data_IF_264537320184
#
_entry.id   IF_264537320184
#
_cell.length_a   1.000
_cell.length_b   1.000
_cell.length_c   1.000
_cell.angle_alpha   90.00
_cell.angle_beta   90.00
_cell.angle_gamma   90.00
#
_symmetry.space_group_name_H-M   'P 1'
#
loop_
_entity.id
_entity.type
_entity.pdbx_description
1 polymer ?
#
# COMPACT_ATOMS: atom_id res chain seq x y z
N UNK A 1 -7.20 -6.14 -3.37
CA UNK A 1 -7.09 -5.27 -4.04
C UNK A 1 -8.61 -4.53 -3.98
N UNK A 2 -9.70 -5.03 -4.55
CA UNK A 2 -10.81 -4.36 -4.52
C UNK A 2 -11.54 -4.06 -3.68
N UNK A 3 -11.69 -5.24 -2.19
CA UNK A 3 -12.33 -5.59 -1.71
C UNK A 3 -10.98 -4.58 -0.55
N UNK A 4 -10.36 -4.09 -0.32
CA UNK A 4 -9.38 -3.07 0.57
C UNK A 4 -9.91 -1.82 -0.22
N UNK A 5 -9.94 -1.33 -1.30
CA UNK A 5 -10.62 -0.32 -1.79
C UNK A 5 -12.00 -0.21 -0.99
N UNK A 6 -13.00 -1.04 -1.03
CA UNK A 6 -14.31 -0.74 -0.58
C UNK A 6 -14.27 -0.91 0.78
N UNK A 7 -13.31 -1.28 1.98
CA UNK A 7 -13.26 -1.34 3.25
C UNK A 7 -12.72 0.34 3.54
N UNK A 8 -11.48 0.62 2.63
CA UNK A 8 -11.65 1.81 3.11
C UNK A 8 -11.98 3.36 2.49
N UNK A 9 -13.56 2.79 1.61
CA UNK A 9 -14.29 3.74 1.91
C UNK A 9 -15.29 3.67 2.54
N UNK A 10 -15.73 2.57 3.54
CA UNK A 10 -16.20 2.33 4.66
C UNK A 10 -15.71 3.16 5.82
N UNK A 11 -14.12 2.96 5.79
CA UNK A 11 -13.39 3.65 6.93
C UNK A 11 -13.30 5.26 6.82
N UNK A 12 -13.09 5.85 5.53
CA UNK A 12 -13.32 6.87 5.30
C UNK A 12 -14.73 7.78 6.16
N UNK A 13 -15.68 6.99 5.13
CA UNK A 13 -17.25 6.98 5.79
C UNK A 13 -17.75 7.31 7.36
N UNK A 14 -17.13 6.05 7.59
CA UNK A 14 -17.27 6.17 9.14
C UNK A 14 -16.12 7.27 10.15
N UNK A 15 -15.18 7.57 9.01
CA UNK A 15 -14.32 8.79 9.82
C UNK A 15 -15.24 10.38 9.93
N UNK A 16 -15.57 10.40 8.70
CA UNK A 16 -16.55 11.46 8.46
C UNK A 16 -17.61 11.72 9.62
N UNK A 17 -18.50 10.25 9.42
CA UNK A 17 -19.22 10.44 10.84
C UNK A 17 -19.19 10.81 12.42
N UNK A 18 -17.58 10.35 12.23
CA UNK A 18 -16.73 10.57 13.79
C UNK A 18 -16.58 12.30 13.99
N UNK A 19 -16.18 12.70 12.96
CA UNK A 19 -16.06 14.24 12.68
C UNK A 19 -17.21 15.12 12.85
N UNK A 20 -18.18 14.24 12.26
CA UNK A 20 -19.81 14.97 12.75
C UNK A 20 -19.72 14.98 14.02
N UNK A 21 -20.51 13.66 14.82
CA UNK A 21 -20.29 13.56 16.22
C UNK A 21 -19.35 14.57 17.18
N UNK A 22 -17.88 14.38 16.62
CA UNK A 22 -16.74 15.47 17.76
C UNK A 22 -17.50 17.09 16.89
N UNK A 23 -17.93 17.46 16.20
CA UNK A 23 -18.08 18.82 15.78
C UNK A 23 -19.80 19.48 16.50
N UNK A 24 -20.25 18.31 16.87
CA UNK A 24 -22.18 18.55 17.32
C UNK A 24 -21.60 19.47 18.53
N UNK A 25 -20.47 19.12 19.56
CA UNK A 25 -20.87 20.37 20.68
C UNK A 25 -21.46 19.66 21.72
N UNK A 26 -22.43 18.48 21.39
CA UNK A 26 -22.94 17.63 22.92
C UNK A 26 -22.72 16.12 22.37
N UNK A 27 -21.72 15.19 22.96
CA UNK A 27 -21.60 14.37 23.02
C UNK A 27 -22.59 13.16 24.42
N UNK A 28 -23.67 12.31 23.68
CA UNK A 28 -23.69 11.54 24.66
C UNK A 28 -22.74 10.48 24.84
N UNK A 29 -22.74 9.93 26.15
CA UNK A 29 -22.05 8.56 26.61
C UNK A 29 -22.78 7.22 25.32
N UNK A 30 -23.68 7.13 25.36
CA UNK A 30 -24.57 6.22 24.57
C UNK A 30 -23.99 6.50 22.72
N UNK A 31 -23.66 8.03 22.83
CA UNK A 31 -23.27 7.86 21.25
C UNK A 31 -22.08 7.58 20.98
N UNK A 32 -21.09 8.02 22.15
CA UNK A 32 -19.63 8.24 22.08
C UNK A 32 -19.28 6.18 22.13
N UNK A 33 -20.06 5.50 22.90
CA UNK A 33 -19.78 4.17 22.56
C UNK A 33 -20.06 3.47 21.50
N UNK A 34 -21.15 3.99 20.57
CA UNK A 34 -21.47 3.34 19.57
C UNK A 34 -20.36 4.07 18.74
N UNK A 35 -20.38 5.09 18.71
CA UNK A 35 -18.77 5.64 17.82
C UNK A 35 -17.46 4.95 17.79
N UNK A 36 -17.14 4.64 18.86
CA UNK A 36 -15.68 3.72 19.33
C UNK A 36 -16.40 2.09 19.09
N UNK A 37 -17.04 1.64 18.82
CA UNK A 37 -17.41 0.06 18.82
C UNK A 37 -17.30 0.28 17.47
N UNK A 38 -18.04 1.07 16.54
CA UNK A 38 -18.09 1.44 14.87
C UNK A 38 -16.77 1.42 14.47
N UNK A 39 -15.58 2.66 15.33
CA UNK A 39 -14.39 2.26 14.94
C UNK A 39 -13.50 1.14 14.75
N UNK A 40 -13.42 0.35 15.99
CA UNK A 40 -12.55 -0.51 16.73
C UNK A 40 -13.24 -1.89 15.96
N UNK A 41 -14.20 -1.82 15.15
CA UNK A 41 -15.07 -2.63 14.39
C UNK A 41 -14.30 -2.78 12.78
N UNK A 42 -14.54 -1.52 12.47
CA UNK A 42 -13.51 -1.20 11.31
C UNK A 42 -12.52 -0.89 11.05
N UNK A 43 -11.61 -1.07 12.23
CA UNK A 43 -10.37 -0.71 12.17
C UNK A 43 -9.59 -2.28 12.50
N UNK A 44 -10.24 -3.11 12.59
CA UNK A 44 -9.90 -4.62 13.01
C UNK A 44 -10.07 -5.13 11.61
N UNK A 45 -11.18 -4.89 11.26
CA UNK A 45 -11.79 -5.64 9.81
C UNK A 45 -10.67 -5.12 8.75
N UNK A 46 -10.14 -3.77 8.79
CA UNK A 46 -9.48 -3.21 8.04
C UNK A 46 -8.24 -3.82 7.60
N UNK A 47 -7.51 -3.36 9.08
CA UNK A 47 -6.46 -5.23 9.68
C UNK A 47 -6.04 -6.25 8.85
N UNK A 48 -7.09 -6.89 9.20
CA UNK A 48 -7.22 -8.15 8.74
C UNK A 48 -7.01 -8.03 7.13
N UNK A 49 -7.68 -7.48 6.43
CA UNK A 49 -8.01 -7.71 5.18
C UNK A 49 -6.62 -6.73 4.33
N UNK A 50 -5.74 -5.79 4.95
CA UNK A 50 -4.79 -5.27 4.79
C UNK A 50 -3.53 -5.88 4.91
N UNK A 51 -3.53 -7.10 6.10
CA UNK A 51 -2.29 -7.67 6.59
C UNK A 51 -2.70 -8.89 4.92
N UNK A 52 -3.34 -9.48 4.84
CA UNK A 52 -3.91 -10.31 3.72
C UNK A 52 -3.84 -10.08 2.38
N UNK A 53 -3.81 -8.75 2.05
CA UNK A 53 -3.47 -8.16 0.97
C UNK A 53 -1.93 -8.09 0.76
N UNK A 54 -1.12 -7.52 1.67
CA UNK A 54 0.09 -7.32 2.33
C UNK A 54 0.95 -8.65 1.62
N UNK A 55 0.39 -9.80 2.31
CA UNK A 55 0.97 -11.12 2.04
C UNK A 55 0.88 -11.47 0.55
N UNK A 56 -0.48 -11.02 0.04
CA UNK A 56 -0.65 -11.57 -1.45
C UNK A 56 0.48 -11.09 -2.49
N UNK A 57 0.27 -9.36 -1.67
CA UNK A 57 1.65 -8.59 -2.57
C UNK A 57 3.02 -9.11 -2.64
N UNK A 58 3.04 -9.50 -1.57
CA UNK A 58 4.32 -9.80 -1.48
C UNK A 58 5.29 -10.97 -1.83
N UNK A 59 4.08 -11.62 -2.15
CA UNK A 59 3.83 -13.49 -2.81
C UNK A 59 3.77 -12.97 -4.22
N UNK A 60 3.59 -12.23 -4.67
CA UNK A 60 3.07 -11.59 -6.06
C UNK A 60 4.78 -11.42 -6.18
N UNK A 61 5.17 -10.21 -5.72
CA UNK A 61 6.77 -9.77 -5.91
C UNK A 61 7.31 -10.69 -5.93
N UNK A 62 7.48 -11.68 -5.01
CA UNK A 62 8.80 -12.36 -5.06
C UNK A 62 8.57 -13.44 -6.45
N UNK A 63 7.40 -13.95 -6.82
CA UNK A 63 7.03 -14.67 -8.28
C UNK A 63 7.24 -13.81 -9.44
N UNK A 64 7.41 -12.62 -9.09
CA UNK A 64 8.03 -11.44 -10.23
C UNK A 64 9.31 -11.63 -10.44
N UNK A 65 10.03 -11.38 -9.57
CA UNK A 65 11.42 -11.19 -9.38
C UNK A 65 11.55 -12.66 -9.48
N UNK A 66 11.37 -13.77 -9.29
CA UNK A 66 11.43 -15.62 -9.51
C UNK A 66 12.10 -15.50 -11.12
N UNK A 67 10.40 -15.01 -11.82
CA UNK A 67 9.92 -14.77 -13.48
C UNK A 67 11.54 -14.28 -13.81
N UNK A 68 11.70 -13.28 -13.52
CA UNK A 68 12.76 -12.52 -14.41
C UNK A 68 14.21 -13.20 -14.32
N UNK A 69 14.51 -13.71 -12.88
CA UNK A 69 15.90 -14.68 -13.06
C UNK A 69 15.71 -16.28 -14.29
N UNK A 70 14.46 -16.28 -14.14
CA UNK A 70 13.83 -16.91 -15.29
C UNK A 70 13.87 -16.44 -16.73
N UNK A 71 14.01 -15.72 -17.13
CA UNK A 71 14.36 -15.08 -18.91
C UNK A 71 15.82 -15.03 -18.82
N UNK A 72 16.92 -15.78 -18.57
CA UNK A 72 18.09 -15.37 -18.58
C UNK A 72 18.75 -14.83 -18.78
N UNK A 73 18.55 -13.34 -17.43
CA UNK A 73 18.48 -12.54 -16.99
C UNK A 73 20.20 -12.47 -16.29
N UNK A 74 21.10 -11.60 -16.71
CA UNK A 74 22.12 -11.62 -16.09
C UNK A 74 22.30 -10.18 -14.96
N UNK A 75 23.01 -10.09 -14.40
CA UNK A 75 22.95 -8.90 -13.15
C UNK A 75 21.84 -8.20 -12.31
N UNK A 76 21.30 -8.99 -12.49
CA UNK A 76 19.96 -8.52 -10.88
C UNK A 76 20.54 -8.38 -10.03
N UNK A 77 19.98 -7.76 -9.24
CA UNK A 77 20.53 -7.07 -7.88
C UNK A 77 20.13 -7.52 -6.88
N UNK A 78 18.77 -7.95 -6.97
CA UNK A 78 17.83 -8.50 -6.09
C UNK A 78 17.08 -9.90 -6.33
N UNK A 79 17.54 -10.74 -5.32
CA UNK A 79 16.80 -11.75 -5.21
C UNK A 79 15.70 -12.11 -4.73
N UNK A 80 14.73 -13.00 -5.10
CA UNK A 80 13.44 -13.40 -4.86
C UNK A 80 13.18 -12.86 -3.54
N UNK A 81 14.25 -13.82 -2.53
CA UNK A 81 13.44 -13.51 -1.54
C UNK A 81 14.33 -11.91 -1.54
N UNK A 82 15.21 -11.13 -1.55
CA UNK A 82 15.78 -10.25 -0.59
C UNK A 82 14.53 -9.09 -1.09
N UNK A 83 13.72 -9.04 -2.52
CA UNK A 83 12.60 -8.62 -2.92
C UNK A 83 11.57 -8.14 -2.08
N UNK A 84 11.24 -9.07 -1.17
CA UNK A 84 10.10 -9.38 0.29
C UNK A 84 10.99 -8.85 1.24
N UNK A 85 12.14 -9.25 1.79
CA UNK A 85 12.96 -9.42 2.73
C UNK A 85 13.15 -7.53 3.05
N UNK A 86 13.76 -6.95 2.36
CA UNK A 86 13.55 -5.32 2.72
C UNK A 86 12.30 -5.03 2.85
N UNK A 87 11.32 -5.02 3.24
CA UNK A 87 10.03 -5.09 3.72
C UNK A 87 10.11 -4.65 5.22
N UNK A 88 10.41 -5.67 5.62
CA UNK A 88 10.80 -6.33 6.98
C UNK A 88 11.94 -5.46 7.78
N UNK A 89 13.14 -4.98 6.90
CA UNK A 89 14.05 -4.22 7.42
C UNK A 89 14.24 -2.74 8.15
N UNK A 90 13.90 -2.37 8.86
CA UNK A 90 13.92 -0.57 9.25
C UNK A 90 14.78 -0.01 8.43
N UNK A 91 14.53 1.23 8.33
CA UNK A 91 15.17 2.41 6.83
C UNK A 91 15.56 1.76 5.44
N UNK A 92 15.65 0.83 5.39
CA UNK A 92 16.06 -0.05 3.89
C UNK A 92 14.57 -0.09 3.32
N UNK A 93 13.48 -0.60 4.42
CA UNK A 93 12.18 -0.49 3.90
C UNK A 93 11.64 0.55 3.21
N UNK A 94 12.20 1.59 3.30
CA UNK A 94 11.63 3.22 2.91
C UNK A 94 12.45 3.17 1.15
N UNK A 95 13.65 2.66 0.39
CA UNK A 95 14.00 2.66 -0.75
C UNK A 95 14.18 1.41 -1.28
N UNK A 96 14.64 0.19 -0.38
CA UNK A 96 15.20 -1.09 -1.65
C UNK A 96 14.10 -1.61 -1.76
N UNK A 97 12.89 -1.71 -1.51
CA UNK A 97 11.53 -2.37 -2.03
C UNK A 97 11.19 -1.54 -3.50
N UNK A 98 11.17 -0.28 -3.13
CA UNK A 98 11.14 0.67 -4.52
C UNK A 98 12.63 0.05 -5.41
N UNK A 99 13.77 0.00 -5.54
CA UNK A 99 14.32 -0.53 -6.16
C UNK A 99 14.10 -1.66 -6.38
N UNK A 100 13.84 -2.97 -5.86
CA UNK A 100 13.58 -4.10 -6.48
C UNK A 100 12.53 -3.85 -7.45
N UNK A 101 11.49 -3.16 -6.90
CA UNK A 101 10.13 -3.12 -8.29
C UNK A 101 10.84 -2.63 -9.24
N UNK A 102 11.65 -1.45 -9.09
CA UNK A 102 11.87 -0.97 -10.50
C UNK A 102 13.12 -1.85 -11.23
N UNK A 103 13.26 -2.78 -10.87
CA UNK A 103 14.40 -3.71 -11.16
C UNK A 103 13.81 -4.83 -12.12
N UNK A 104 12.74 -5.39 -11.52
CA UNK A 104 11.30 -5.95 -11.95
C UNK A 104 10.89 -5.40 -13.19
N UNK A 105 10.55 -4.23 -13.16
CA UNK A 105 10.05 -3.27 -14.20
C UNK A 105 10.93 -3.46 -15.59
N UNK A 106 12.53 -3.16 -15.48
CA UNK A 106 12.86 -2.71 -16.07
C UNK A 106 13.28 -4.10 -17.28
N UNK A 107 13.63 -5.11 -16.22
CA UNK A 107 13.78 -6.71 -16.54
C UNK A 107 12.57 -7.40 -16.95
N UNK A 108 11.17 -7.22 -16.70
CA UNK A 108 10.48 -7.24 -17.50
C UNK A 108 9.74 -6.85 -18.91
N UNK A 109 10.60 -5.12 -19.10
CA UNK A 109 10.11 -4.87 -20.32
C UNK A 109 11.53 -5.38 -21.34
N UNK A 110 12.72 -5.39 -21.41
CA UNK A 110 13.39 -5.88 -21.76
C UNK A 110 15.18 -7.06 -20.73
N UNK A 111 14.49 -8.16 -20.94
CA UNK A 111 15.65 -9.08 -19.97
C UNK A 111 17.16 -8.85 -20.40
N UNK A 112 17.20 -8.75 -21.83
CA UNK A 112 18.73 -8.69 -21.89
C UNK A 112 19.64 -7.76 -21.99
N UNK A 113 18.82 -6.43 -22.17
CA UNK A 113 19.03 -4.40 -22.01
C UNK A 113 18.94 -4.48 -21.28
N UNK A 114 18.55 -5.05 -19.80
CA UNK A 114 17.45 -4.53 -18.67
C UNK A 114 18.09 -2.64 -17.99
N UNK A 115 19.08 -3.01 -17.73
CA UNK A 115 20.17 -2.19 -17.13
C UNK A 115 20.23 -0.87 -18.06
N UNK A 116 20.16 -0.43 -19.50
CA UNK A 116 19.07 0.42 -20.43
C UNK A 116 17.75 1.19 -20.65
N UNK A 117 17.17 0.11 -19.96
CA UNK A 117 15.55 0.57 -19.77
C UNK A 117 15.57 1.76 -18.83
N UNK A 118 14.69 2.26 -19.07
CA UNK A 118 14.07 3.42 -18.10
C UNK A 118 13.11 2.63 -16.77
N UNK A 119 13.20 3.34 -15.61
CA UNK A 119 12.26 2.90 -14.73
C UNK A 119 11.07 2.68 -15.34
N UNK A 120 9.82 2.58 -14.24
CA UNK A 120 8.42 3.09 -14.02
C UNK A 120 8.17 4.39 -13.44
N UNK A 121 8.05 5.08 -13.96
CA UNK A 121 7.20 6.65 -13.08
C UNK A 121 6.00 6.10 -12.07
N UNK A 122 4.92 5.19 -12.45
CA UNK A 122 3.84 4.36 -11.82
C UNK A 122 4.24 3.81 -10.43
N UNK A 123 5.66 3.02 -10.69
CA UNK A 123 6.26 2.54 -9.36
C UNK A 123 6.74 3.58 -8.63
N UNK A 124 7.05 4.78 -9.00
CA UNK A 124 7.65 5.86 -8.20
C UNK A 124 6.63 6.80 -7.57
N UNK A 125 5.35 7.17 -7.97
CA UNK A 125 4.56 7.49 -7.62
C UNK A 125 3.79 6.68 -7.01
N UNK A 126 3.53 5.40 -6.95
CA UNK A 126 2.67 4.55 -5.84
C UNK A 126 3.36 4.65 -4.51
N UNK A 127 4.64 4.63 -4.86
CA UNK A 127 6.12 4.33 -3.69
C UNK A 127 5.77 5.10 -2.70
N UNK A 128 5.62 6.55 -3.30
CA UNK A 128 5.22 8.06 -3.03
C UNK A 128 4.48 8.19 -1.82
N UNK A 129 3.17 7.85 -2.88
CA UNK A 129 1.75 7.39 -2.09
C UNK A 129 1.77 7.13 -0.84
N UNK A 130 2.59 5.83 -1.05
CA UNK A 130 2.84 4.70 0.28
C UNK A 130 3.35 5.02 0.98
N UNK A 131 4.21 5.79 1.17
CA UNK A 131 5.06 6.11 2.07
C UNK A 131 4.57 7.39 2.91
N UNK A 132 3.36 8.20 2.10
CA UNK A 132 2.86 9.19 3.09
C UNK A 132 1.89 8.56 3.78
N UNK A 133 1.11 7.91 2.65
CA UNK A 133 -0.41 7.17 3.82
C UNK A 133 0.22 6.73 4.92
N UNK A 134 0.98 5.88 4.85
CA UNK A 134 1.56 4.81 5.88
C UNK A 134 2.21 5.88 7.13
N UNK A 135 2.74 6.83 6.79
CA UNK A 135 3.09 8.08 7.98
C UNK A 135 2.12 8.79 8.58
N UNK A 136 0.83 9.09 7.36
CA UNK A 136 -0.11 9.81 7.93
C UNK A 136 -0.69 9.01 8.78
N UNK A 137 -1.51 7.50 8.76
CA UNK A 137 -1.81 6.72 8.81
C UNK A 137 -1.19 6.26 10.78
N UNK A 138 0.27 6.21 10.65
CA UNK A 138 0.68 5.53 11.70
C UNK A 138 0.70 7.37 12.51
N UNK A 139 0.91 8.73 12.38
CA UNK A 139 0.50 10.04 13.36
C UNK A 139 -1.32 9.55 13.89
N UNK A 140 -1.62 9.38 12.93
CA UNK A 140 -3.35 9.67 13.31
C UNK A 140 -3.31 8.84 14.59
N UNK A 141 -2.76 7.39 14.28
CA UNK A 141 -3.26 5.96 15.20
C UNK A 141 -2.37 6.44 16.74
N UNK A 142 -1.58 6.90 16.55
CA UNK A 142 -0.50 7.32 17.60
C UNK A 142 -1.53 8.56 18.26
N UNK A 143 -1.23 9.34 17.93
CA UNK A 143 -2.48 10.58 18.21
C UNK A 143 -3.78 9.98 18.94
N UNK A 144 -4.71 9.15 18.02
CA UNK A 144 -5.91 8.56 18.38
C UNK A 144 -5.57 7.69 19.98
N UNK A 145 -4.67 7.13 19.68
CA UNK A 145 -4.19 6.06 21.47
C UNK A 145 -3.94 7.12 22.07
N UNK A 146 -3.41 8.25 21.95
CA UNK A 146 -2.82 9.05 23.12
C UNK A 146 -3.53 10.17 23.55
N UNK A 147 -5.24 10.49 23.08
CA UNK A 147 -5.83 11.53 22.85
C UNK A 147 -6.64 11.90 24.57
N UNK A 148 -6.65 12.68 25.40
CA UNK A 148 -7.42 12.92 26.39
C UNK A 148 -8.23 14.03 26.01
N UNK A 149 -8.59 14.45 25.15
CA UNK A 149 -9.32 15.84 24.47
C UNK A 149 -10.39 15.47 23.08
N UNK A 150 -11.21 16.12 22.51
CA UNK A 150 -12.28 15.77 21.73
C UNK A 150 -11.29 16.84 20.58
N UNK A 151 -10.55 17.93 20.84
CA UNK A 151 -9.56 18.65 19.86
C UNK A 151 -8.56 17.64 19.03
N UNK A 152 -7.68 16.91 20.16
CA UNK A 152 -6.71 15.89 19.79
C UNK A 152 -7.31 14.45 18.53
N UNK A 153 -8.63 14.55 19.14
CA UNK A 153 -9.74 13.12 18.17
C UNK A 153 -9.69 13.69 16.90
N UNK A 154 -10.16 14.97 17.11
CA UNK A 154 -10.61 15.89 15.89
C UNK A 154 -9.28 15.65 14.87
N UNK A 155 -8.15 16.35 15.20
CA UNK A 155 -7.18 16.26 14.55
C UNK A 155 -6.46 14.88 13.99
N UNK A 156 -6.58 13.91 14.91
CA UNK A 156 -6.26 12.54 14.45
C UNK A 156 -6.95 12.29 13.44
N UNK A 157 -8.56 12.16 13.30
CA UNK A 157 -9.33 11.63 12.59
C UNK A 157 -9.30 12.67 11.43
N UNK A 158 -9.21 13.83 11.24
CA UNK A 158 -8.67 14.71 9.73
C UNK A 158 -7.56 14.18 9.27
N UNK A 159 -6.59 13.81 9.89
CA UNK A 159 -5.39 12.92 9.39
C UNK A 159 -5.50 11.53 9.13
N UNK A 160 -6.11 10.53 9.80
CA UNK A 160 -6.56 9.69 9.04
C UNK A 160 -7.41 9.72 7.77
N UNK A 161 -8.08 10.96 7.67
CA UNK A 161 -9.15 11.04 6.41
C UNK A 161 -8.50 11.30 5.36
N UNK A 162 -7.24 12.26 5.84
CA UNK A 162 -6.60 12.51 4.38
C UNK A 162 -5.59 11.44 3.82
N UNK A 163 -5.02 10.47 5.04
CA UNK A 163 -4.61 9.61 4.63
C UNK A 163 -4.89 8.37 3.65
N UNK A 164 -6.33 8.33 4.18
CA UNK A 164 -7.25 6.97 3.50
C UNK A 164 -7.50 7.90 1.99
N UNK A 165 -7.42 9.31 1.78
CA UNK A 165 -7.78 10.02 0.46
C UNK A 165 -6.87 9.50 -0.78
N UNK A 166 -5.50 9.63 0.58
CA UNK A 166 -4.07 9.37 -0.70
C UNK A 166 -3.98 7.95 -0.90
N UNK A 167 -4.48 7.22 -0.24
CA UNK A 167 -4.68 5.30 -0.85
C UNK A 167 -5.67 5.47 -2.11
N UNK A 168 -6.67 5.88 -1.89
CA UNK A 168 -7.11 5.76 -3.21
C UNK A 168 -6.64 6.02 -4.70
N UNK A 169 -6.13 6.85 -5.08
CA UNK A 169 -5.07 6.96 -5.98
C UNK A 169 -3.85 5.72 -5.97
N UNK A 170 -3.62 5.45 -5.13
CA UNK A 170 -2.32 4.93 -5.10
C UNK A 170 -2.41 3.05 -5.51
N UNK A 171 -4.11 3.00 -5.31
CA UNK A 171 -4.58 1.39 -5.03
C UNK A 171 -4.78 1.19 -6.56
N UNK A 172 -5.07 2.52 -7.49
CA UNK A 172 -5.37 2.57 -8.73
C UNK A 172 -4.13 2.32 -9.07
N UNK A 173 -2.99 2.96 -8.94
CA UNK A 173 -1.77 2.77 -9.65
C UNK A 173 -1.03 1.43 -9.64
N UNK A 174 -1.32 0.56 -8.11
CA UNK A 174 -0.86 -0.27 -8.32
C UNK A 174 -1.42 -1.63 -9.26
N UNK A 175 -2.62 -1.47 -9.30
CA UNK A 175 -3.63 -2.27 -10.23
C UNK A 175 -3.24 -2.05 -11.49
N UNK A 176 -2.57 -0.66 -11.64
CA UNK A 176 -2.37 -0.18 -13.10
C UNK A 176 -1.06 -0.98 -13.63
N UNK A 177 0.08 -1.16 -12.84
CA UNK A 177 2.03 -1.31 -12.31
C UNK A 177 1.70 -3.17 -12.92
N UNK A 178 0.79 -3.69 -12.12
CA UNK A 178 0.43 -5.08 -11.56
C UNK A 178 0.08 -5.75 -13.16
N UNK A 179 -1.10 -4.88 -13.60
CA UNK A 179 -1.20 -5.20 -15.25
C UNK A 179 -0.01 -5.25 -16.35
N UNK A 180 0.47 -4.38 -16.08
CA UNK A 180 1.54 -3.93 -17.03
C UNK A 180 2.50 -4.58 -16.59
N UNK A 181 3.12 -5.03 -15.55
CA UNK A 181 4.17 -5.84 -15.53
C UNK A 181 4.09 -7.44 -16.11
N UNK A 182 2.50 -7.83 -15.03
CA UNK A 182 2.03 -9.03 -15.87
C UNK A 182 2.15 -9.25 -17.75
N UNK A 183 1.06 -8.38 -18.52
CA UNK A 183 1.42 -7.79 -19.78
C UNK A 183 2.82 -8.54 -20.65
N UNK A 184 3.71 -7.58 -19.78
CA UNK A 184 5.22 -7.85 -20.20
C UNK A 184 5.89 -8.73 -20.06
N UNK A 185 5.63 -9.95 -18.90
CA UNK A 185 6.22 -11.33 -18.69
C UNK A 185 5.61 -11.83 -19.35
N UNK A 186 4.37 -11.85 -19.34
CA UNK A 186 2.97 -12.92 -20.44
C UNK A 186 4.23 -13.02 -21.69
N UNK A 187 4.15 -12.09 -22.25
CA UNK A 187 5.06 -11.68 -23.93
C UNK A 187 5.85 -12.27 -23.59
N UNK A 188 7.38 -12.12 -22.56
CA UNK A 188 8.14 -13.19 -22.73
C UNK A 188 8.02 -14.76 -22.94
N UNK A 189 7.32 -14.86 -22.03
CA UNK A 189 7.37 -16.45 -21.97
C UNK A 189 6.57 -17.03 -23.46
N UNK A 190 5.84 -16.16 -23.87
CA UNK A 190 5.20 -16.53 -25.44
C UNK A 190 6.66 -16.09 -26.53
N UNK A 191 7.55 -16.16 -25.93
CA UNK A 191 8.65 -15.51 -27.27
C UNK A 191 9.50 -16.07 -27.14
N UNK A 192 9.74 -17.08 -25.90
CA UNK A 192 10.69 -18.39 -25.97
C UNK A 192 10.56 -19.76 -25.94
N UNK A 193 9.05 -19.75 -25.91
CA UNK A 193 8.72 -21.35 -26.21
C UNK A 193 8.14 -21.29 -27.77
N UNK A 194 8.75 -20.87 -28.91
CA UNK A 194 8.98 -20.65 -29.86
C UNK A 194 10.25 -20.18 -30.13
#
# INVERSE_FOLDING_TARGET
MWILIGINIISLISNLLQMDLLASGYISEGAAEINDNRQLFIGITFSIVYIITGIMFLRWVHLLNKNCHGFGTQDMKFTPGWAIGYYFVPLLNLYKPYQAMQEIWKVSTNPINWQNQNGSTLIGWWWTLFLISNLLINISFRMSMSSESIDNLQVATTISILGELIDIPAYFIVLAFIRAIYAKQKALVKRNVF
#
